data_IF_347016978814
#
_entry.id   IF_347016978814
#
_cell.length_a   1.000
_cell.length_b   1.000
_cell.length_c   1.000
_cell.angle_alpha   90.00
_cell.angle_beta   90.00
_cell.angle_gamma   90.00
#
_symmetry.space_group_name_H-M   'P 1'
#
loop_
_entity.id
_entity.type
_entity.pdbx_description
1 polymer ?
#
# COMPACT_ATOMS: atom_id res chain seq x y z
N UNK A 1 -21.91 -2.14 -25.42
CA UNK A 1 -20.92 -1.61 -24.27
C UNK A 1 -19.67 -0.81 -25.08
N UNK A 2 -19.63 0.18 -24.64
CA UNK A 2 -18.11 0.82 -24.49
C UNK A 2 -17.05 0.11 -24.48
N UNK A 3 -16.21 0.89 -25.05
CA UNK A 3 -14.68 0.09 -24.85
C UNK A 3 -14.12 0.39 -22.97
N UNK A 4 -14.70 1.26 -22.46
CA UNK A 4 -14.32 1.03 -21.13
C UNK A 4 -15.39 0.40 -20.33
N UNK A 5 -17.07 0.01 -21.03
CA UNK A 5 -17.15 -0.69 -20.04
C UNK A 5 -16.75 -2.29 -20.41
N UNK A 6 -15.58 -2.44 -21.10
CA UNK A 6 -14.91 -3.97 -21.30
C UNK A 6 -13.86 -4.12 -20.88
N UNK A 7 -13.18 -2.64 -20.72
CA UNK A 7 -11.84 -2.71 -19.73
C UNK A 7 -12.62 -2.57 -17.82
N UNK A 8 -13.61 -2.00 -17.68
CA UNK A 8 -14.18 -2.31 -16.25
C UNK A 8 -14.56 -3.85 -16.19
N UNK A 9 -14.70 -4.51 -16.41
CA UNK A 9 -15.42 -6.04 -17.24
C UNK A 9 -14.00 -6.76 -16.71
N UNK A 10 -13.16 -6.57 -17.24
CA UNK A 10 -12.24 -6.87 -17.53
C UNK A 10 -11.14 -6.80 -15.82
N UNK A 11 -11.44 -6.11 -15.41
CA UNK A 11 -10.86 -5.91 -13.85
C UNK A 11 -11.81 -6.39 -13.08
N UNK A 12 -13.28 -6.40 -13.22
CA UNK A 12 -14.05 -7.57 -12.30
C UNK A 12 -13.98 -8.19 -12.20
N UNK A 13 -13.52 -9.25 -13.66
CA UNK A 13 -13.34 -10.81 -13.99
C UNK A 13 -11.32 -11.27 -13.32
N UNK A 14 -10.68 -9.75 -13.33
CA UNK A 14 -9.70 -9.96 -12.41
C UNK A 14 -9.54 -10.57 -11.00
N UNK A 15 -10.42 -9.41 -10.58
CA UNK A 15 -10.92 -9.57 -9.15
C UNK A 15 -11.27 -10.90 -8.48
N UNK A 16 -12.49 -12.01 -9.33
CA UNK A 16 -12.58 -13.08 -9.32
C UNK A 16 -11.89 -13.76 -9.78
N UNK A 17 -10.72 -13.58 -10.62
CA UNK A 17 -9.56 -14.46 -11.04
C UNK A 17 -8.46 -14.70 -9.62
N UNK A 18 -8.15 -13.60 -8.69
CA UNK A 18 -7.01 -13.62 -7.67
C UNK A 18 -7.69 -14.26 -6.09
N UNK A 19 -9.10 -13.69 -6.36
CA UNK A 19 -9.34 -14.20 -5.55
C UNK A 19 -9.30 -15.99 -5.43
N UNK A 20 -9.31 -16.44 -5.98
CA UNK A 20 -8.81 -18.19 -5.89
C UNK A 20 -7.45 -18.32 -4.92
N UNK A 21 -6.63 -17.18 -5.19
CA UNK A 21 -5.33 -17.05 -4.56
C UNK A 21 -5.68 -16.38 -2.74
N UNK A 22 -6.66 -15.94 -2.65
CA UNK A 22 -6.54 -15.23 -1.43
C UNK A 22 -7.04 -16.08 0.05
N UNK A 23 -7.01 -17.57 -0.41
CA UNK A 23 -6.82 -18.20 0.41
C UNK A 23 -5.97 -19.22 1.06
N UNK A 24 -5.85 -19.65 1.84
CA UNK A 24 -4.65 -20.58 2.53
C UNK A 24 -4.60 -21.89 1.35
N UNK A 25 -5.51 -22.41 1.50
CA UNK A 25 -5.73 -23.55 0.33
C UNK A 25 -5.79 -23.20 -1.27
N UNK A 26 -5.23 -22.97 -2.14
CA UNK A 26 -5.08 -22.40 -3.45
C UNK A 26 -5.86 -23.40 -4.62
N UNK A 27 -7.32 -23.15 -4.44
CA UNK A 27 -7.84 -24.28 -5.61
C UNK A 27 -8.33 -23.40 -6.41
N UNK A 28 -8.14 -24.43 -8.12
CA UNK A 28 -8.85 -24.05 -9.40
C UNK A 28 -10.28 -23.81 -9.01
N UNK A 29 -11.05 -22.92 -8.97
CA UNK A 29 -12.47 -22.79 -8.80
C UNK A 29 -13.23 -23.03 -10.30
N UNK A 30 -14.05 -23.46 -10.43
CA UNK A 30 -14.88 -23.47 -12.01
C UNK A 30 -15.07 -22.19 -12.11
N UNK A 31 -15.78 -22.16 -13.30
CA UNK A 31 -16.72 -20.74 -13.83
C UNK A 31 -15.73 -19.52 -13.72
N UNK A 32 -14.49 -19.57 -13.38
CA UNK A 32 -13.54 -18.30 -13.58
C UNK A 32 -12.85 -18.26 -15.14
N UNK A 33 -12.95 -17.36 -15.51
CA UNK A 33 -12.64 -16.86 -17.19
C UNK A 33 -10.82 -17.48 -17.47
N UNK A 34 -10.65 -17.96 -18.48
CA UNK A 34 -9.85 -18.50 -19.04
C UNK A 34 -8.33 -19.16 -17.67
N UNK A 35 -9.78 -19.65 -16.98
CA UNK A 35 -8.65 -19.90 -15.55
C UNK A 35 -7.59 -21.26 -15.75
N UNK A 36 -8.08 -22.25 -16.70
CA UNK A 36 -7.43 -22.94 -17.78
C UNK A 36 -6.05 -22.47 -18.05
N UNK A 37 -6.14 -21.37 -18.71
CA UNK A 37 -4.84 -21.20 -18.71
C UNK A 37 -3.66 -20.49 -18.27
N UNK A 38 -4.50 -19.53 -17.30
CA UNK A 38 -3.97 -18.76 -16.33
C UNK A 38 -3.45 -19.44 -15.02
N UNK A 39 -3.86 -19.97 -14.35
CA UNK A 39 -4.02 -20.56 -12.88
C UNK A 39 -2.96 -20.60 -12.65
N UNK A 40 -2.60 -21.81 -13.52
CA UNK A 40 -0.75 -22.84 -12.63
C UNK A 40 0.25 -21.77 -13.32
N UNK A 41 0.15 -20.95 -14.05
CA UNK A 41 1.43 -19.90 -14.54
C UNK A 41 1.59 -18.77 -13.53
N UNK A 42 -0.14 -18.27 -13.22
CA UNK A 42 0.43 -17.52 -12.06
C UNK A 42 0.66 -17.80 -10.67
N UNK A 43 0.25 -18.94 -9.95
CA UNK A 43 0.60 -20.22 -9.15
C UNK A 43 2.26 -19.93 -9.09
N UNK A 44 2.67 -20.08 -10.37
CA UNK A 44 4.20 -20.46 -10.36
C UNK A 44 4.83 -18.55 -10.08
N UNK A 45 4.46 -17.66 -10.39
CA UNK A 45 4.65 -16.25 -10.43
C UNK A 45 4.25 -15.76 -8.84
N UNK A 46 3.49 -16.54 -8.31
CA UNK A 46 3.47 -15.92 -6.42
C UNK A 46 4.54 -16.46 -5.78
N UNK A 47 4.80 -17.54 -6.46
CA UNK A 47 6.48 -18.46 -5.81
C UNK A 47 7.77 -17.51 -6.08
N UNK A 48 7.76 -17.43 -7.85
CA UNK A 48 8.80 -16.56 -7.66
C UNK A 48 8.98 -14.99 -7.11
N UNK A 49 7.71 -14.92 -6.95
CA UNK A 49 8.20 -13.44 -6.06
C UNK A 49 8.02 -13.64 -4.67
N UNK A 50 7.89 -14.56 -3.76
CA UNK A 50 8.68 -14.99 -2.89
C UNK A 50 9.92 -15.30 -2.57
N UNK A 51 10.90 -16.11 -4.13
CA UNK A 51 11.71 -16.07 -3.90
C UNK A 51 12.87 -14.89 -4.83
N UNK A 52 12.22 -14.34 -5.02
CA UNK A 52 12.79 -12.70 -5.54
C UNK A 52 12.61 -11.96 -4.45
N UNK A 53 12.27 -11.77 -3.25
CA UNK A 53 11.65 -10.83 -2.15
C UNK A 53 11.51 -11.23 -1.13
N UNK A 54 12.27 -11.77 -0.26
CA UNK A 54 11.67 -12.45 1.05
C UNK A 54 10.79 -11.47 1.70
N UNK A 55 10.78 -10.43 1.60
CA UNK A 55 9.61 -9.61 2.16
C UNK A 55 8.25 -10.00 1.85
N UNK A 56 8.05 -10.34 0.69
CA UNK A 56 6.75 -11.04 -0.18
C UNK A 56 6.51 -12.68 0.09
N UNK A 57 6.34 -12.89 1.47
CA UNK A 57 5.86 -14.26 2.08
C UNK A 57 4.52 -14.43 1.21
N UNK A 58 4.12 -15.83 1.21
CA UNK A 58 3.05 -16.26 0.61
C UNK A 58 1.43 -15.48 1.90
N UNK A 59 1.63 -15.32 2.66
CA UNK A 59 0.73 -14.84 3.72
C UNK A 59 0.20 -13.20 3.12
N UNK A 60 1.89 -12.33 3.04
CA UNK A 60 1.56 -11.17 1.95
C UNK A 60 0.92 -10.95 0.90
N UNK A 61 1.71 -12.08 0.34
CA UNK A 61 1.01 -11.86 -1.11
C UNK A 61 -0.68 -12.33 -1.22
N UNK A 62 -0.90 -13.19 -0.65
CA UNK A 62 -2.41 -13.59 -0.11
C UNK A 62 -3.47 -12.22 0.49
N UNK A 63 -2.78 -11.79 1.51
CA UNK A 63 -3.41 -10.63 1.97
C UNK A 63 -3.49 -9.37 1.00
N UNK A 64 -2.42 -8.61 0.06
CA UNK A 64 -2.64 -8.26 -0.77
C UNK A 64 -3.81 -8.66 -2.10
N UNK A 65 -3.83 -9.99 -2.19
CA UNK A 65 -4.78 -10.79 -3.58
C UNK A 65 -5.90 -10.43 -3.05
N UNK A 66 -6.11 -10.68 -1.74
CA UNK A 66 -7.70 -10.52 -1.01
C UNK A 66 -8.01 -9.34 -1.04
N UNK A 67 -7.37 -8.71 -0.38
CA UNK A 67 -7.85 -6.76 -0.53
C UNK A 67 -8.09 -6.51 -2.25
N UNK A 68 -7.33 -6.61 -3.25
CA UNK A 68 -7.81 -6.47 -4.45
C UNK A 68 -8.50 -7.21 -5.19
N UNK A 69 -8.63 -8.37 -4.32
CA UNK A 69 -10.66 -9.20 -4.81
C UNK A 69 -11.26 -8.63 -4.36
N UNK A 70 -11.45 -8.09 -3.66
CA UNK A 70 -12.66 -7.37 -2.78
C UNK A 70 -12.71 -6.24 -3.26
N UNK A 71 -12.02 -5.58 -3.35
CA UNK A 71 -12.12 -3.92 -4.63
C UNK A 71 -12.73 -4.18 -5.62
N UNK A 72 -11.93 -4.49 -6.30
CA UNK A 72 -12.60 -5.33 -7.73
C UNK A 72 -13.87 -6.01 -7.86
N UNK A 73 -14.27 -5.93 -6.82
CA UNK A 73 -15.76 -6.43 -6.96
C UNK A 73 -16.47 -5.62 -8.11
N UNK A 74 -17.85 -6.11 -8.24
CA UNK A 74 -18.77 -5.26 -9.80
C UNK A 74 -19.28 -3.78 -9.02
N UNK A 75 -19.61 -4.55 -7.80
CA UNK A 75 -20.13 -2.98 -6.63
C UNK A 75 -19.46 -1.74 -6.56
N UNK A 76 -18.09 -2.46 -5.94
CA UNK A 76 -17.29 -1.62 -5.71
C UNK A 76 -16.55 -0.35 -7.08
N UNK A 77 -16.34 -1.50 -7.80
CA UNK A 77 -15.86 -0.54 -9.39
C UNK A 77 -16.94 0.20 -9.33
N UNK A 78 -18.14 -0.13 -9.95
CA UNK A 78 -19.20 0.68 -10.19
C UNK A 78 -19.20 2.01 -9.65
N UNK A 79 -19.52 1.54 -8.40
CA UNK A 79 -19.71 2.51 -7.31
C UNK A 79 -18.55 3.86 -7.18
N UNK A 80 -17.43 3.21 -7.29
CA UNK A 80 -16.48 4.55 -7.73
C UNK A 80 -16.24 5.03 -8.88
N UNK A 81 -16.29 4.49 -9.76
CA UNK A 81 -16.48 4.97 -11.13
C UNK A 81 -17.48 6.19 -11.34
N UNK A 82 -18.76 6.07 -11.15
CA UNK A 82 -19.60 6.49 -11.03
C UNK A 82 -19.47 8.13 -10.65
N UNK A 83 -18.98 8.70 -9.87
CA UNK A 83 -18.35 9.43 -9.53
C UNK A 83 -17.41 10.40 -10.60
N UNK A 84 -16.78 9.85 -12.02
CA UNK A 84 -16.01 10.24 -12.76
C UNK A 84 -16.55 10.23 -14.41
N UNK A 85 -16.86 11.21 -14.53
CA UNK A 85 -17.17 11.37 -16.36
C UNK A 85 -16.15 11.32 -17.23
N UNK A 86 -15.49 9.80 -17.14
CA UNK A 86 -14.69 9.06 -18.20
C UNK A 86 -14.78 9.40 -19.43
N UNK A 87 -16.15 9.42 -20.21
CA UNK A 87 -16.69 9.50 -21.69
C UNK A 87 -15.77 9.69 -22.61
N UNK A 88 -15.23 11.19 -22.61
CA UNK A 88 -14.37 11.91 -23.54
C UNK A 88 -12.80 12.10 -23.17
N UNK A 89 -12.54 11.27 -22.48
CA UNK A 89 -11.41 11.23 -22.51
C UNK A 89 -10.33 10.53 -24.01
N UNK A 90 -9.02 11.96 -24.23
CA UNK A 90 -8.29 11.36 -25.55
C UNK A 90 -7.23 10.92 -24.87
N UNK A 91 -7.04 9.67 -25.37
CA UNK A 91 -6.00 8.72 -24.58
C UNK A 91 -4.00 9.14 -24.96
N UNK A 92 -3.61 9.30 -23.33
CA UNK A 92 -2.29 9.77 -23.61
C UNK A 92 -1.27 8.77 -22.95
N UNK A 93 -0.47 8.40 -23.00
CA UNK A 93 0.49 7.28 -22.50
C UNK A 93 0.85 8.19 -21.04
N UNK A 94 0.63 7.78 -19.97
CA UNK A 94 0.91 8.14 -18.86
C UNK A 94 2.04 6.87 -17.57
N UNK A 95 3.11 7.66 -17.70
CA UNK A 95 4.08 6.82 -16.81
C UNK A 95 4.13 6.44 -15.25
N UNK A 96 4.10 5.73 -15.25
CA UNK A 96 4.11 4.83 -13.74
C UNK A 96 5.40 4.38 -12.90
N UNK A 97 6.37 5.18 -12.18
CA UNK A 97 7.48 4.46 -11.32
C UNK A 97 6.88 4.20 -10.04
N UNK A 98 6.96 2.55 -9.77
CA UNK A 98 6.33 1.86 -9.06
C UNK A 98 7.10 1.60 -7.67
N UNK A 99 7.03 1.68 -6.50
CA UNK A 99 7.73 1.39 -5.55
C UNK A 99 8.10 -0.64 -5.41
N UNK A 100 8.35 -1.39 -4.72
CA UNK A 100 8.24 -2.75 -4.33
C UNK A 100 8.53 -2.99 -3.26
N UNK A 101 8.04 -2.32 -2.23
CA UNK A 101 8.38 -2.46 -0.69
C UNK A 101 7.13 -3.24 -0.49
N UNK A 102 6.28 -3.15 -1.29
CA UNK A 102 4.67 -4.04 -0.94
C UNK A 102 4.71 -5.10 -1.95
N UNK A 103 3.56 -6.10 -1.95
CA UNK A 103 2.79 -6.73 -3.31
C UNK A 103 2.39 -5.89 -3.84
N UNK A 104 1.96 -5.65 -5.12
CA UNK A 104 1.13 -5.15 -6.06
C UNK A 104 1.14 -3.48 -5.32
N UNK A 105 2.14 -2.72 -4.47
CA UNK A 105 1.50 -1.66 -4.22
C UNK A 105 1.34 -0.51 -5.55
N UNK A 106 1.91 -0.63 -6.54
CA UNK A 106 1.40 0.52 -7.67
C UNK A 106 0.35 -0.14 -8.39
N UNK A 107 -0.29 -1.33 -8.04
CA UNK A 107 -1.67 -1.81 -8.61
C UNK A 107 -2.91 -0.43 -8.69
N UNK A 108 -3.38 0.44 -7.95
CA UNK A 108 -3.96 1.14 -7.97
C UNK A 108 -3.86 2.35 -8.48
N UNK A 109 -2.73 3.00 -8.90
CA UNK A 109 -2.34 3.75 -10.04
C UNK A 109 -2.36 3.62 -11.54
N UNK A 110 -1.85 1.76 -11.67
CA UNK A 110 -2.44 1.02 -13.06
C UNK A 110 -3.58 0.86 -13.43
N UNK A 111 -4.46 1.08 -12.21
CA UNK A 111 -6.02 0.34 -12.33
C UNK A 111 -6.67 1.63 -12.96
N UNK A 112 -6.39 2.66 -12.36
CA UNK A 112 -6.78 4.29 -12.67
C UNK A 112 -6.19 4.93 -13.60
N UNK A 113 -5.46 4.86 -14.35
CA UNK A 113 -4.93 4.87 -16.14
C UNK A 113 -5.53 4.33 -16.87
N UNK A 114 -5.66 2.78 -16.34
CA UNK A 114 -6.49 1.80 -17.40
C UNK A 114 -8.10 2.63 -17.60
N UNK A 115 -8.56 2.44 -16.48
CA UNK A 115 -9.80 2.82 -16.33
C UNK A 115 -10.61 4.23 -17.03
N UNK A 116 -8.98 5.03 -16.72
CA UNK A 116 -9.78 6.56 -17.19
C UNK A 116 -9.69 6.45 -18.48
N UNK A 117 -9.11 5.64 -19.46
CA UNK A 117 -9.11 5.11 -20.85
C UNK A 117 -7.43 5.97 -21.65
N UNK A 118 -5.99 5.94 -20.58
CA UNK A 118 -5.15 6.04 -20.95
C UNK A 118 -4.46 4.79 -21.31
N UNK A 119 -2.78 4.81 -22.01
CA UNK A 119 -1.87 3.99 -22.21
C UNK A 119 -0.65 4.11 -20.74
N UNK A 120 -0.58 2.79 -20.56
CA UNK A 120 0.21 2.93 -19.12
C UNK A 120 1.76 2.23 -19.55
N UNK A 121 2.50 3.12 -19.20
CA UNK A 121 3.78 2.70 -19.25
C UNK A 121 4.90 2.50 -17.56
N UNK A 122 4.91 1.10 -17.50
CA UNK A 122 4.86 0.81 -16.06
C UNK A 122 6.44 0.79 -15.99
N UNK A 123 7.43 1.39 -15.30
CA UNK A 123 8.76 0.95 -15.11
C UNK A 123 8.56 0.68 -13.22
N UNK A 124 8.96 -1.08 -13.22
CA UNK A 124 8.68 -1.63 -11.88
C UNK A 124 10.02 -1.26 -11.10
N UNK A 125 9.79 -1.73 -9.93
CA UNK A 125 10.70 -1.83 -9.04
C UNK A 125 11.70 -3.33 -9.42
N UNK A 126 12.58 -3.06 -9.08
CA UNK A 126 13.55 -4.71 -9.15
C UNK A 126 12.60 -5.36 -8.14
N UNK A 127 12.35 -5.13 -6.91
CA UNK A 127 11.80 -6.22 -6.00
C UNK A 127 10.40 -6.71 -5.91
N UNK A 128 9.53 -6.24 -7.29
CA UNK A 128 8.32 -6.45 -7.37
C UNK A 128 8.53 -6.78 -9.28
N UNK A 129 8.52 -7.76 -10.07
CA UNK A 129 8.43 -7.99 -11.13
C UNK A 129 7.45 -9.10 -11.81
N UNK A 130 6.99 -9.73 -10.99
CA UNK A 130 6.35 -10.73 -11.10
C UNK A 130 4.71 -10.84 -11.16
N UNK A 131 4.68 -10.18 -9.93
CA UNK A 131 3.09 -10.10 -10.11
C UNK A 131 2.04 -9.49 -11.39
N UNK A 132 2.40 -7.79 -11.31
CA UNK A 132 1.93 -7.46 -12.12
C UNK A 132 2.09 -7.49 -13.66
N UNK A 133 2.96 -7.72 -13.81
CA UNK A 133 3.17 -8.42 -15.55
C UNK A 133 2.42 -9.58 -15.93
N UNK A 134 2.26 -10.54 -15.07
CA UNK A 134 1.31 -11.76 -15.32
C UNK A 134 -0.34 -11.09 -15.17
N UNK A 135 -0.16 -10.42 -14.18
CA UNK A 135 -2.25 -9.82 -14.24
C UNK A 135 -1.94 -8.72 -15.54
N UNK A 136 -1.55 -8.39 -15.74
CA UNK A 136 -1.24 -7.54 -17.17
C UNK A 136 -1.61 -7.93 -18.00
N UNK A 137 -1.42 -9.41 -18.27
CA UNK A 137 -1.36 -10.83 -19.39
C UNK A 137 -2.42 -11.08 -19.53
N UNK A 138 -3.12 -11.47 -18.22
CA UNK A 138 -4.75 -11.59 -17.84
C UNK A 138 -5.33 -10.91 -18.58
N UNK A 139 -5.59 -9.49 -18.64
CA UNK A 139 -6.12 -8.15 -18.81
C UNK A 139 -6.16 -8.13 -19.98
N UNK A 140 -5.40 -8.47 -20.70
CA UNK A 140 -4.91 -8.35 -22.47
C UNK A 140 -5.51 -9.69 -22.83
N UNK A 141 -5.35 -10.18 -22.21
CA UNK A 141 -6.57 -11.95 -22.80
C UNK A 141 -8.03 -11.57 -22.98
N UNK A 142 -8.54 -10.84 -21.29
CA UNK A 142 -9.58 -10.74 -21.10
C UNK A 142 -10.20 -9.87 -22.06
N UNK A 143 -9.67 -8.47 -22.13
CA UNK A 143 -10.18 -7.10 -23.14
C UNK A 143 -8.80 -7.12 -24.25
N UNK A 144 -9.07 -7.86 -25.29
CA UNK A 144 -8.08 -7.86 -26.46
C UNK A 144 -7.76 -5.94 -26.69
N UNK A 145 -8.73 -5.30 -26.53
CA UNK A 145 -8.59 -3.79 -26.46
C UNK A 145 -7.39 -3.15 -25.99
N UNK A 146 -6.75 -3.63 -24.77
CA UNK A 146 -5.59 -3.57 -23.86
C UNK A 146 -4.52 -3.81 -23.99
N UNK A 147 -4.75 -4.61 -25.62
CA UNK A 147 -3.10 -5.02 -26.21
C UNK A 147 -2.60 -3.86 -26.57
N UNK A 148 -0.95 -3.46 -25.97
CA UNK A 148 -0.33 -2.81 -26.87
C UNK A 148 -0.72 -1.22 -25.64
N UNK A 149 -1.26 -1.14 -25.13
CA UNK A 149 -2.01 -0.25 -24.00
C UNK A 149 -1.22 -0.33 -22.97
N UNK A 150 -0.72 -1.60 -22.87
CA UNK A 150 0.53 -1.95 -21.45
C UNK A 150 1.42 -2.30 -21.96
N UNK A 151 2.55 -1.66 -21.45
CA UNK A 151 3.84 -1.89 -21.71
C UNK A 151 4.84 -2.15 -20.21
N UNK A 152 5.98 -2.31 -19.85
CA UNK A 152 6.73 -2.49 -19.02
C UNK A 152 8.09 -1.73 -19.32
N UNK A 153 8.96 -1.49 -18.52
CA UNK A 153 10.08 -1.12 -19.02
C UNK A 153 10.78 -1.07 -17.99
N UNK A 154 12.31 -1.57 -18.01
CA UNK A 154 14.05 -1.42 -17.29
C UNK A 154 13.94 -0.46 -17.69
N UNK A 155 14.58 0.22 -18.91
CA UNK A 155 14.86 0.90 -19.40
C UNK A 155 14.34 2.73 -18.83
N UNK A 156 14.94 3.52 -19.39
CA UNK A 156 14.68 5.44 -19.15
C UNK A 156 13.51 5.36 -19.54
N UNK A 157 12.49 6.39 -19.25
CA UNK A 157 11.19 6.59 -19.93
C UNK A 157 11.49 7.22 -20.55
N UNK A 158 10.81 7.02 -21.92
CA UNK A 158 10.68 7.86 -22.72
C UNK A 158 9.16 7.75 -23.82
N UNK A 159 9.24 8.72 -24.49
CA UNK A 159 7.64 8.86 -24.82
C UNK A 159 6.81 9.02 -23.84
N UNK A 160 6.18 9.78 -23.19
CA UNK A 160 4.96 9.54 -22.29
C UNK A 160 4.60 11.20 -22.17
N UNK A 161 3.26 11.38 -21.83
CA UNK A 161 2.53 12.62 -21.52
C UNK A 161 2.64 13.27 -20.30
N UNK A 162 2.13 12.17 -19.14
CA UNK A 162 2.22 12.59 -17.34
C UNK A 162 2.80 11.41 -17.03
N UNK A 163 2.98 11.58 -15.53
CA UNK A 163 3.80 10.55 -15.32
C UNK A 163 3.25 10.68 -14.11
N UNK A 164 3.32 9.60 -12.94
CA UNK A 164 3.09 9.19 -11.45
C UNK A 164 4.30 8.35 -10.73
N UNK A 165 4.87 9.19 -9.99
CA UNK A 165 6.15 8.21 -9.30
C UNK A 165 6.06 8.46 -7.93
N UNK A 166 6.53 6.92 -7.63
CA UNK A 166 6.60 6.53 -6.03
C UNK A 166 8.07 7.07 -5.86
N UNK A 167 8.82 7.43 -4.64
CA UNK A 167 10.22 7.28 -4.31
C UNK A 167 10.06 7.65 -2.65
N UNK A 168 11.70 7.25 -2.54
CA UNK A 168 11.95 8.15 -1.26
C UNK A 168 12.40 9.81 -1.39
N UNK A 169 11.94 11.12 -0.42
CA UNK A 169 12.36 12.14 -0.70
C UNK A 169 13.16 12.57 -1.33
N UNK A 170 14.69 11.71 -1.06
CA UNK A 170 15.79 11.97 -2.00
C UNK A 170 15.20 11.82 -3.29
N UNK A 171 14.62 10.82 -3.98
CA UNK A 171 14.02 10.34 -5.21
C UNK A 171 13.06 11.37 -5.62
N UNK A 172 12.16 11.62 -4.45
CA UNK A 172 11.55 12.57 -5.27
C UNK A 172 11.82 13.89 -5.96
N UNK A 173 12.62 14.19 -5.45
CA UNK A 173 13.50 15.86 -5.64
C UNK A 173 13.82 15.25 -7.00
N UNK A 174 14.79 14.25 -7.17
CA UNK A 174 15.37 13.79 -8.63
C UNK A 174 13.86 14.07 -9.78
N UNK A 175 12.64 13.50 -9.16
CA UNK A 175 11.96 13.37 -9.81
C UNK A 175 10.79 14.49 -10.17
N UNK A 176 10.61 15.09 -9.28
CA UNK A 176 9.57 17.11 -9.67
C UNK A 176 11.06 17.62 -10.64
N UNK A 177 12.61 17.61 -10.49
CA UNK A 177 13.58 18.42 -11.21
C UNK A 177 12.93 17.47 -12.65
N UNK A 178 13.02 16.17 -12.92
CA UNK A 178 13.22 15.49 -14.27
C UNK A 178 11.78 15.50 -14.77
N UNK A 179 10.89 15.77 -14.48
CA UNK A 179 9.69 15.65 -14.97
C UNK A 179 8.73 16.98 -14.57
N UNK A 180 9.23 18.27 -14.45
CA UNK A 180 9.17 19.68 -13.90
C UNK A 180 8.13 20.03 -15.03
N UNK A 181 8.30 19.97 -16.24
CA UNK A 181 7.62 20.02 -17.39
C UNK A 181 6.37 19.00 -18.40
N UNK A 182 5.75 18.33 -17.39
CA UNK A 182 4.87 17.12 -17.23
C UNK A 182 3.71 17.50 -16.37
N UNK A 183 2.64 17.35 -16.38
CA UNK A 183 2.06 17.00 -15.59
C UNK A 183 2.08 16.04 -15.36
N UNK A 184 2.28 15.85 -13.46
CA UNK A 184 3.05 14.75 -12.75
C UNK A 184 2.21 14.88 -11.70
N UNK A 185 2.03 13.70 -10.93
CA UNK A 185 1.99 13.12 -9.43
C UNK A 185 3.57 12.63 -8.87
N UNK A 186 3.87 13.27 -7.62
CA UNK A 186 5.36 12.66 -7.33
C UNK A 186 4.94 12.90 -5.68
N UNK A 187 4.74 11.41 -5.25
CA UNK A 187 4.62 10.64 -3.89
C UNK A 187 5.73 10.95 -3.16
N UNK A 188 5.80 10.90 -2.27
CA UNK A 188 7.24 11.08 -1.06
C UNK A 188 7.11 10.18 -0.29
N UNK A 189 7.90 9.84 0.49
CA UNK A 189 7.31 8.97 1.96
C UNK A 189 6.69 9.71 3.08
N UNK A 190 5.15 9.03 3.54
CA UNK A 190 4.76 9.12 4.09
C UNK A 190 4.42 8.31 5.19
N UNK A 191 4.43 8.63 6.59
CA UNK A 191 3.77 7.33 7.40
C UNK A 191 2.27 7.54 8.57
N UNK A 192 2.13 6.76 8.57
CA UNK A 192 0.97 6.77 9.47
C UNK A 192 1.45 6.77 11.02
N UNK A 193 0.63 7.34 11.55
CA UNK A 193 0.25 7.34 12.90
C UNK A 193 -1.05 6.78 13.60
N UNK A 194 -0.73 6.17 14.97
CA UNK A 194 -1.95 6.21 16.00
C UNK A 194 -1.98 7.08 17.47
N UNK A 195 -3.66 7.43 17.42
CA UNK A 195 -3.85 8.12 18.50
C UNK A 195 -4.41 6.84 19.88
N UNK A 196 -3.65 7.49 21.16
CA UNK A 196 -3.82 6.20 21.92
C UNK A 196 -4.45 7.18 22.81
N UNK A 197 -5.24 6.88 23.85
CA UNK A 197 -5.95 7.61 24.89
C UNK A 197 -5.48 7.10 26.28
N UNK A 198 -5.32 5.75 26.01
CA UNK A 198 -5.26 4.98 27.36
C UNK A 198 -6.57 4.34 27.25
N UNK A 199 -7.55 4.49 26.69
CA UNK A 199 -8.77 3.72 27.04
C UNK A 199 -9.37 2.86 25.88
N UNK A 200 -8.04 2.25 25.36
CA UNK A 200 -8.40 1.07 23.55
C UNK A 200 -8.79 0.09 24.48
N UNK A 201 -10.01 -0.58 24.14
CA UNK A 201 -10.41 -1.69 24.24
C UNK A 201 -8.88 -3.15 23.96
N UNK A 202 -8.61 -3.93 24.60
CA UNK A 202 -8.03 -5.47 23.79
C UNK A 202 -8.09 -5.24 22.57
N UNK A 203 -9.41 -5.46 21.87
CA UNK A 203 -10.02 -5.44 20.35
C UNK A 203 -9.40 -4.26 19.67
N UNK A 204 -9.48 -3.29 19.90
CA UNK A 204 -8.85 -1.88 19.19
C UNK A 204 -6.97 -2.11 19.41
N UNK A 205 -6.43 -2.22 20.32
CA UNK A 205 -5.31 -2.52 20.74
C UNK A 205 -4.71 -4.02 19.84
N UNK A 206 -5.61 -5.07 19.76
CA UNK A 206 -5.73 -6.63 18.63
C UNK A 206 -5.65 -5.92 17.29
N UNK A 207 -6.32 -5.31 16.84
CA UNK A 207 -6.18 -4.84 15.16
C UNK A 207 -5.41 -3.55 15.32
N UNK A 208 -4.70 -2.63 16.29
CA UNK A 208 -3.49 -1.95 16.02
C UNK A 208 -2.72 -2.38 15.17
N UNK A 209 -2.16 -3.91 16.24
CA UNK A 209 -1.16 -4.71 15.69
C UNK A 209 -1.10 -4.68 14.34
N UNK A 210 -2.31 -5.00 13.63
CA UNK A 210 -2.65 -5.75 11.83
C UNK A 210 -1.66 -4.67 11.14
N UNK A 211 -2.62 -3.07 11.82
CA UNK A 211 -1.63 -1.88 10.89
C UNK A 211 -0.33 -1.35 11.59
N UNK A 212 0.32 -1.91 12.30
CA UNK A 212 1.65 -2.07 12.87
C UNK A 212 2.35 -3.00 11.65
N UNK A 213 2.28 -4.25 12.00
CA UNK A 213 2.71 -5.53 11.80
C UNK A 213 2.99 -5.86 9.93
N UNK A 214 1.86 -5.60 9.15
CA UNK A 214 1.37 -6.21 8.22
C UNK A 214 2.27 -5.70 7.16
N UNK A 215 2.65 -6.60 6.70
CA UNK A 215 4.05 -6.08 5.63
C UNK A 215 5.14 -6.17 6.15
N UNK A 216 5.36 -6.43 7.45
CA UNK A 216 6.58 -6.09 8.32
C UNK A 216 7.03 -4.96 8.52
N UNK A 217 5.71 -4.02 8.42
CA UNK A 217 6.19 -2.64 8.99
C UNK A 217 6.28 -1.58 7.36
N UNK A 218 6.29 -1.89 6.32
CA UNK A 218 7.23 -1.36 5.14
C UNK A 218 6.33 -0.60 3.88
N UNK A 219 4.67 -0.77 4.44
CA UNK A 219 4.11 0.17 3.45
C UNK A 219 3.90 1.61 4.07
N UNK A 220 3.33 2.64 3.80
CA UNK A 220 3.18 4.06 4.01
C UNK A 220 2.13 4.28 4.67
N UNK A 221 1.08 3.08 5.05
CA UNK A 221 0.28 3.23 5.67
C UNK A 221 0.23 2.54 7.01
N UNK A 222 1.29 1.83 7.48
CA UNK A 222 1.87 1.02 8.45
C UNK A 222 1.84 1.90 9.43
N UNK A 223 1.59 1.95 10.18
CA UNK A 223 1.50 2.91 11.84
C UNK A 223 3.22 2.87 12.24
N UNK A 224 4.06 3.62 11.89
CA UNK A 224 5.20 3.59 12.37
C UNK A 224 5.44 4.49 13.77
N UNK A 225 4.32 5.48 14.32
CA UNK A 225 3.77 6.62 15.46
C UNK A 225 3.11 6.41 16.03
N UNK A 226 3.27 6.65 17.20
CA UNK A 226 1.92 6.92 18.23
C UNK A 226 2.47 7.88 18.80
N UNK A 227 0.67 8.78 18.96
CA UNK A 227 0.79 9.76 20.00
C UNK A 227 0.13 9.27 20.99
N UNK A 228 0.54 9.76 22.09
CA UNK A 228 0.01 8.81 23.60
C UNK A 228 0.07 9.93 24.92
N UNK A 229 -1.00 10.10 25.84
CA UNK A 229 -0.87 10.61 26.64
C UNK A 229 0.02 10.33 27.78
N UNK A 230 0.80 11.55 28.58
CA UNK A 230 1.52 11.30 29.75
C UNK A 230 1.06 10.43 30.91
N UNK A 231 2.15 9.45 31.38
CA UNK A 231 1.53 8.20 32.18
C UNK A 231 1.19 7.18 31.18
N UNK A 232 1.06 6.91 29.74
CA UNK A 232 0.20 6.08 29.34
C UNK A 232 1.30 4.51 29.21
N UNK A 233 0.38 3.66 29.73
CA UNK A 233 1.32 2.21 30.26
C UNK A 233 0.78 1.45 28.86
N UNK A 234 2.34 0.98 28.42
CA UNK A 234 2.41 0.11 27.33
C UNK A 234 2.05 -1.58 27.75
N UNK A 235 1.77 -1.85 29.00
CA UNK A 235 1.36 -3.18 29.26
C UNK A 235 0.74 -4.25 28.33
N UNK A 236 -0.43 -3.24 28.43
CA UNK A 236 -1.76 -3.49 27.45
C UNK A 236 -1.32 -3.41 26.11
N UNK A 237 -1.07 -2.65 25.47
CA UNK A 237 0.37 -2.52 24.47
C UNK A 237 0.95 -3.58 23.96
N UNK A 238 1.99 -3.71 24.79
CA UNK A 238 2.62 -4.89 24.21
C UNK A 238 1.95 -6.81 24.29
N UNK A 239 0.84 -6.75 25.35
CA UNK A 239 -0.04 -7.77 25.57
C UNK A 239 -0.91 -8.44 24.06
N UNK A 240 -1.29 -6.93 23.54
CA UNK A 240 -2.19 -6.95 22.09
C UNK A 240 -0.98 -7.51 21.02
N UNK A 241 0.31 -6.84 20.84
CA UNK A 241 1.38 -7.21 20.12
C UNK A 241 2.05 -8.29 20.01
N UNK A 242 2.05 -9.19 20.99
CA UNK A 242 2.24 -10.77 21.06
C UNK A 242 1.64 -11.29 20.07
N UNK A 243 0.66 -11.74 19.56
CA UNK A 243 0.39 -12.55 18.50
C UNK A 243 1.12 -12.88 17.24
N UNK A 244 1.74 -11.37 17.20
CA UNK A 244 2.91 -11.29 16.11
C UNK A 244 4.24 -11.73 16.35
N UNK A 245 4.46 -11.87 17.47
CA UNK A 245 5.13 -12.81 18.19
C UNK A 245 6.31 -13.88 16.91
N UNK A 246 5.21 -14.32 16.26
CA UNK A 246 5.95 -15.44 15.09
C UNK A 246 6.97 -14.58 14.27
N UNK A 247 6.86 -13.22 13.71
CA UNK A 247 7.69 -12.42 13.04
C UNK A 247 8.73 -12.23 13.38
N UNK A 248 9.48 -12.95 14.47
CA UNK A 248 11.08 -13.05 14.31
C UNK A 248 11.62 -13.77 14.11
N UNK A 249 10.55 -14.97 13.42
CA UNK A 249 10.92 -15.96 12.84
C UNK A 249 11.51 -15.69 11.27
N UNK A 250 10.87 -14.71 10.82
CA UNK A 250 11.39 -13.77 9.29
C UNK A 250 13.36 -13.39 9.55
N UNK A 251 13.86 -13.92 8.98
CA UNK A 251 15.08 -13.88 9.21
C UNK A 251 15.45 -12.04 8.52
N UNK A 252 14.59 -11.88 7.63
CA UNK A 252 15.13 -10.08 7.18
C UNK A 252 14.36 -9.00 8.31
N UNK A 253 13.53 -9.72 9.02
CA UNK A 253 12.97 -8.96 10.03
C UNK A 253 13.34 -9.13 11.45
N UNK A 254 14.00 -10.07 11.85
CA UNK A 254 14.75 -10.18 12.95
C UNK A 254 16.20 -9.87 12.99
N UNK A 255 17.02 -9.86 11.69
CA UNK A 255 18.11 -8.80 11.30
C UNK A 255 17.68 -7.53 11.72
N UNK A 256 16.75 -7.20 11.04
CA UNK A 256 16.69 -5.56 11.64
C UNK A 256 16.29 -4.79 12.76
N UNK A 257 15.53 -5.91 13.66
CA UNK A 257 15.27 -5.59 14.95
C UNK A 257 16.52 -6.14 15.92
N UNK A 258 17.53 -6.87 15.81
CA UNK A 258 18.44 -7.21 16.14
C UNK A 258 19.38 -5.41 15.92
N UNK A 259 19.97 -5.27 14.80
CA UNK A 259 20.57 -4.29 13.79
C UNK A 259 20.34 -2.86 15.03
N UNK A 260 19.09 -2.85 14.50
CA UNK A 260 18.45 -1.30 15.74
C UNK A 260 18.48 -1.31 17.11
N UNK A 261 18.10 -2.58 17.58
CA UNK A 261 18.33 -2.77 19.06
C UNK A 261 19.61 -2.38 19.47
N UNK A 262 20.98 -2.86 18.35
CA UNK A 262 22.29 -2.40 19.03
C UNK A 262 22.69 -1.33 18.72
N UNK A 263 21.60 -0.39 17.54
CA UNK A 263 21.88 0.68 17.24
C UNK A 263 22.00 1.97 18.61
N UNK A 264 20.36 1.34 19.24
CA UNK A 264 19.66 2.12 20.17
C UNK A 264 20.84 1.81 21.42
N UNK A 265 20.85 0.42 21.61
CA UNK A 265 21.93 0.25 23.22
C UNK A 265 23.29 1.46 22.70
N UNK A 266 23.96 0.89 22.00
CA UNK A 266 24.87 1.73 21.58
C UNK A 266 24.85 3.82 21.62
N UNK A 267 23.95 3.51 21.14
CA UNK A 267 24.13 5.63 21.07
C UNK A 267 22.79 5.84 22.53
N UNK A 268 22.73 5.12 23.43
CA UNK A 268 22.15 4.73 25.11
C UNK A 268 20.70 5.67 24.97
N UNK A 269 19.93 5.51 24.03
CA UNK A 269 18.60 5.47 23.67
C UNK A 269 18.08 4.60 24.32
N UNK A 270 16.65 5.15 25.85
CA UNK A 270 15.98 4.92 26.01
C UNK A 270 15.11 4.44 24.99
N UNK A 271 14.59 3.01 25.56
CA UNK A 271 13.53 1.96 24.92
C UNK A 271 13.17 1.17 25.40
N UNK A 272 11.46 0.64 25.32
CA UNK A 272 10.90 -0.70 25.68
C UNK A 272 10.91 -1.51 25.22
N UNK A 273 10.63 -3.08 24.84
CA UNK A 273 11.13 -3.70 23.72
C UNK A 273 10.23 -5.24 24.34
N UNK A 274 9.53 -6.00 23.79
CA UNK A 274 9.61 -7.20 23.89
C UNK A 274 10.08 -8.47 23.33
N UNK A 275 10.89 -8.23 22.69
CA UNK A 275 11.55 -9.59 22.16
C UNK A 275 11.58 -9.37 20.38
N UNK A 276 10.56 -8.54 19.79
CA UNK A 276 10.75 -8.77 18.45
C UNK A 276 9.96 -7.24 18.44
N UNK A 277 9.45 -6.49 18.76
CA UNK A 277 9.18 -4.96 18.70
C UNK A 277 9.65 -3.92 19.73
N UNK A 278 10.59 -3.01 19.22
CA UNK A 278 10.74 -1.71 20.29
C UNK A 278 9.80 -0.89 19.71
N UNK A 279 10.05 -0.04 20.85
CA UNK A 279 9.47 1.64 21.19
C UNK A 279 10.20 2.47 21.96
N UNK A 280 10.34 3.58 20.80
CA UNK A 280 10.67 4.87 21.34
C UNK A 280 10.59 6.23 21.52
N UNK A 281 10.72 6.73 22.22
CA UNK A 281 10.20 8.16 22.71
C UNK A 281 11.55 8.85 21.34
N UNK A 282 10.57 9.71 20.12
CA UNK A 282 11.06 10.39 18.89
C UNK A 282 10.08 10.96 18.38
N UNK A 283 10.83 12.27 17.94
CA UNK A 283 9.05 13.28 17.46
C UNK A 283 9.18 13.14 15.52
N UNK A 284 9.97 11.96 15.21
CA UNK A 284 10.02 11.51 13.45
C UNK A 284 9.09 10.57 13.40
N UNK A 285 8.62 10.72 12.43
CA UNK A 285 6.92 9.60 11.78
C UNK A 285 7.95 8.74 11.12
N UNK A 286 9.12 8.45 10.76
CA UNK A 286 9.55 7.36 9.85
C UNK A 286 10.66 6.38 11.01
N UNK A 287 9.75 5.70 11.80
CA UNK A 287 10.64 4.53 12.69
C UNK A 287 11.05 3.86 11.37
N UNK A 288 12.44 2.86 11.86
CA UNK A 288 12.40 1.93 11.65
C UNK A 288 11.74 0.58 11.35
N UNK A 289 12.54 -0.67 10.58
CA UNK A 289 11.60 -1.96 10.75
C UNK A 289 11.93 -2.42 12.64
N UNK A 290 10.72 -2.61 12.73
CA UNK A 290 10.56 -3.66 14.07
C UNK A 290 10.81 -2.21 15.56
N UNK A 291 10.45 -1.56 14.58
CA UNK A 291 10.28 -0.07 15.62
C UNK A 291 9.54 0.55 15.56
N UNK A 292 8.18 1.19 16.77
CA UNK A 292 7.42 2.20 16.53
C UNK A 292 7.78 3.31 17.38
N UNK A 293 7.94 4.82 16.86
CA UNK A 293 7.90 5.62 17.93
C UNK A 293 6.96 6.06 18.46
N UNK A 294 7.31 7.00 19.99
CA UNK A 294 5.87 7.67 20.14
C UNK A 294 6.70 9.00 20.55
N UNK A 295 5.66 9.81 21.09
CA UNK A 295 4.99 10.81 21.48
C UNK A 295 4.19 11.09 22.18
N UNK A 296 4.27 12.04 23.58
CA UNK A 296 3.32 12.29 24.59
C UNK A 296 2.55 13.50 23.75
N UNK A 297 1.51 13.45 23.97
CA UNK A 297 0.61 14.70 23.89
C UNK A 297 -0.33 15.39 25.45
N UNK A 298 -0.04 16.49 25.40
CA UNK A 298 -0.71 17.60 26.28
C UNK A 298 -2.31 17.37 26.43
N UNK A 299 -2.23 17.72 25.30
CA UNK A 299 -4.33 18.30 25.34
C UNK A 299 -4.26 17.59 24.10
N UNK A 300 -5.56 17.28 23.49
CA UNK A 300 -6.09 16.75 22.01
C UNK A 300 -5.85 18.02 21.14
N UNK A 301 -6.47 19.10 21.40
CA UNK A 301 -6.03 20.57 20.93
C UNK A 301 -4.44 20.99 20.48
N UNK A 302 -3.97 20.62 21.34
CA UNK A 302 -2.49 20.63 20.79
C UNK A 302 -2.01 19.53 19.65
N UNK A 303 -2.37 18.14 19.92
CA UNK A 303 -2.12 17.59 18.88
C UNK A 303 -2.77 17.53 17.66
N UNK A 304 -4.35 18.19 17.65
CA UNK A 304 -4.68 18.33 16.31
C UNK A 304 -4.20 19.32 15.79
N UNK A 305 -3.62 20.32 16.20
CA UNK A 305 -3.10 21.72 15.68
C UNK A 305 -1.24 21.11 14.65
N UNK A 306 -0.82 20.34 15.70
CA UNK A 306 0.71 19.39 15.27
C UNK A 306 0.24 18.62 13.73
N UNK A 307 -0.99 17.89 13.99
CA UNK A 307 -1.06 16.74 13.03
C UNK A 307 -1.73 18.17 11.79
N UNK A 308 -2.56 18.65 12.00
CA UNK A 308 -2.83 19.47 10.90
C UNK A 308 -1.49 20.34 10.14
N UNK A 309 -0.25 20.96 11.35
CA UNK A 309 0.62 21.41 10.47
C UNK A 309 1.86 20.54 9.83
N UNK A 310 1.97 19.05 10.20
CA UNK A 310 2.51 17.64 9.91
C UNK A 310 1.74 16.91 8.95
N UNK A 311 0.69 17.61 8.25
CA UNK A 311 -0.40 16.72 7.75
C UNK A 311 0.58 16.36 5.98
N UNK A 312 1.28 16.73 5.91
CA UNK A 312 1.95 16.29 4.33
C UNK A 312 3.19 15.09 4.83
N UNK A 313 3.17 14.93 6.04
CA UNK A 313 4.51 13.55 6.40
C UNK A 313 3.59 12.57 6.97
N UNK A 314 2.32 12.75 6.86
CA UNK A 314 1.03 11.40 7.67
C UNK A 314 0.54 11.04 6.58
N UNK A 315 0.11 9.60 6.52
CA UNK A 315 -0.78 9.10 5.59
C UNK A 315 -1.96 8.72 6.15
N UNK A 316 -1.65 8.16 6.78
CA UNK A 316 -3.07 7.68 7.94
C UNK A 316 -2.99 7.93 9.41
N UNK A 317 -4.22 8.41 9.83
CA UNK A 317 -4.28 8.83 11.52
C UNK A 317 -4.94 7.53 11.46
N UNK A 318 -4.87 7.13 12.70
CA UNK A 318 -5.85 5.68 13.43
C UNK A 318 -6.08 6.46 14.76
N UNK A 319 -7.38 6.50 14.79
CA UNK A 319 -7.88 6.72 15.97
C UNK A 319 -9.47 6.18 16.25
N UNK A 320 -10.05 6.64 17.70
CA UNK A 320 -11.59 6.35 17.66
C UNK A 320 -11.89 7.64 18.28
N UNK A 321 -12.76 8.52 16.90
CA UNK A 321 -13.50 9.77 17.48
C UNK A 321 -12.60 10.56 17.80
N UNK A 322 -11.11 10.90 17.54
CA UNK A 322 -10.55 11.73 17.57
C UNK A 322 -10.12 12.78 16.56
N UNK A 323 -10.02 12.62 15.32
CA UNK A 323 -9.70 13.24 14.40
C UNK A 323 -10.72 13.18 12.87
N UNK A 324 -11.09 14.11 12.48
CA UNK A 324 -11.75 14.37 11.18
C UNK A 324 -10.96 13.45 10.05
N UNK A 325 -11.52 12.32 9.56
CA UNK A 325 -10.94 11.24 8.54
C UNK A 325 -10.27 10.35 9.17
N UNK A 326 -9.73 10.42 10.31
CA UNK A 326 -9.47 9.33 11.10
C UNK A 326 -9.62 8.04 10.21
N UNK A 327 -8.86 6.91 10.36
CA UNK A 327 -9.08 5.22 10.01
C UNK A 327 -9.20 4.77 11.32
N UNK A 328 -10.37 3.89 11.46
CA UNK A 328 -10.80 2.33 12.02
C UNK A 328 -9.40 1.46 12.79
N UNK A 329 -9.21 1.77 13.70
CA UNK A 329 -8.27 0.61 13.91
C UNK A 329 -8.51 -1.00 13.35
N UNK A 330 -6.89 -1.51 12.53
CA UNK A 330 -7.21 -2.74 11.67
C UNK A 330 -7.56 -2.20 10.45
N UNK A 331 -7.88 -0.95 10.21
CA UNK A 331 -8.21 -0.80 8.79
C UNK A 331 -6.82 -0.06 7.90
N UNK A 332 -6.04 0.60 8.22
CA UNK A 332 -4.90 1.00 7.22
C UNK A 332 -4.52 0.22 6.22
N UNK A 333 -4.30 -1.15 6.65
CA UNK A 333 -3.70 -1.88 5.24
C UNK A 333 -5.11 -2.59 4.33
N UNK A 334 -6.54 -2.13 4.31
CA UNK A 334 -7.58 -2.15 3.09
C UNK A 334 -8.09 -0.89 3.22
N UNK A 335 -7.55 -0.30 2.06
CA UNK A 335 -7.77 0.85 1.33
C UNK A 335 -9.01 0.43 0.73
N UNK A 336 -9.79 1.67 0.18
CA UNK A 336 -11.09 1.15 -0.74
C UNK A 336 -10.65 2.23 -1.82
N UNK A 337 -11.22 1.78 -3.07
CA UNK A 337 -10.56 2.52 -4.43
C UNK A 337 -10.93 3.98 -4.21
N UNK A 338 -11.25 4.53 -3.71
CA UNK A 338 -11.47 6.00 -3.55
C UNK A 338 -10.45 6.39 -2.43
N UNK A 339 -9.60 5.50 -1.66
CA UNK A 339 -9.08 6.23 -0.83
C UNK A 339 -7.36 6.35 -1.51
N UNK A 340 -7.49 7.21 -2.24
CA UNK A 340 -5.62 7.76 -3.09
C UNK A 340 -4.99 7.93 -2.15
N UNK A 341 -3.73 7.89 -2.83
CA UNK A 341 -2.45 7.96 -2.19
C UNK A 341 -2.04 9.52 -1.91
N UNK A 342 -1.29 10.11 -0.72
CA UNK A 342 -1.11 11.37 -0.36
C UNK A 342 -2.51 12.27 -0.73
N UNK A 343 -3.79 11.79 -0.48
CA UNK A 343 -4.88 12.33 -0.61
C UNK A 343 -5.01 13.18 -2.20
N UNK A 344 -4.55 12.42 -3.09
CA UNK A 344 -4.51 12.92 -4.71
C UNK A 344 -5.02 12.39 -5.70
N UNK A 345 -6.50 12.62 -5.49
CA UNK A 345 -7.87 11.62 -6.63
C UNK A 345 -6.52 11.83 -8.23
N UNK A 346 -5.90 10.66 -7.97
CA UNK A 346 -5.80 9.65 -9.19
C UNK A 346 -6.31 10.05 -10.64
N UNK A 347 -7.71 9.85 -10.00
CA UNK A 347 -9.12 9.50 -11.66
C UNK A 347 -8.97 11.27 -11.84
N UNK A 348 -9.20 11.91 -11.54
CA UNK A 348 -9.48 13.25 -11.49
C UNK A 348 -8.44 14.02 -12.24
N UNK A 349 -7.14 14.09 -11.55
CA UNK A 349 -5.84 14.30 -12.09
C UNK A 349 -5.61 13.64 -13.44
N UNK A 350 -5.87 12.26 -13.69
CA UNK A 350 -5.87 11.70 -15.39
C UNK A 350 -6.96 12.23 -16.40
N UNK A 351 -8.04 12.75 -15.79
CA UNK A 351 -9.09 13.25 -16.70
C UNK A 351 -8.86 14.92 -16.93
N UNK A 352 -8.08 15.62 -16.54
CA UNK A 352 -7.17 16.35 -16.58
C UNK A 352 -5.84 16.83 -17.44
N UNK A 353 -5.42 15.98 -18.10
CA UNK A 353 -4.27 16.01 -18.66
C UNK A 353 -4.60 15.70 -20.46
#
# INVERSE_FOLDING_TARGET
MSNKDHITEAFIQLGRFISQFSSEEVEKKENILHNDLFFDGFKHQIKLAKEYNGWFTKENIRFSLDGWSTQLSEDNIKQWLNNYNTDQVTPKTVAIIMAGNIPLVGFHDFLCVLVSGHHVLVKQSSNDKHLLPYLAKYLEHVAPELKGKIKFTEDKLEAFDAVIATGSNNTARYFEFYFKNKPSIIRKNRNSAAILTGNETKEQLDLLSEDIFRYYGLGCRNVSKLFIPKGYNFDAFFAAMYKWHPIVNESKYANNYDYNKAVYIMSEFDMLENGFLMIKEDQSYASPIATVFYEYYDTEDTLKQKLDIDKDLIQCIVADGFYENEIPFGKTQKPELSDYADDVDTIAFLLEI
#
